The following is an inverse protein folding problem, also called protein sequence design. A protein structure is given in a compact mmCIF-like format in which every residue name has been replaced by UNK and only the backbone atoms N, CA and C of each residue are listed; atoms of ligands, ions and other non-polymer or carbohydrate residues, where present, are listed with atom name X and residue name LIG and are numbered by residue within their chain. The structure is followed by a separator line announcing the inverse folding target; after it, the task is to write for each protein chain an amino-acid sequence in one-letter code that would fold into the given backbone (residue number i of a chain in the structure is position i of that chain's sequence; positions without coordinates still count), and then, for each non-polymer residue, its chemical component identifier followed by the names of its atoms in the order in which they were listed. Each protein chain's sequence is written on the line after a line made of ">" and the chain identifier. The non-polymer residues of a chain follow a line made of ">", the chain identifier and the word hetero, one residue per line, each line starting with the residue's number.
data_IF_996638158633
#
_entry.id   IF_996638158633
#
_cell.length_a   1.000
_cell.length_b   1.000
_cell.length_c   1.000
_cell.angle_alpha   90.00
_cell.angle_beta   90.00
_cell.angle_gamma   90.00
#
_symmetry.space_group_name_H-M   'P 1'
#
loop_
_entity.id
_entity.type
_entity.pdbx_description
1 polymer ?
#
# COMPACT_ATOMS: atom_id res chain seq x y z
N UNK A 1 14.29 -10.44 -2.53
CA UNK A 1 14.63 -11.19 -2.15
C UNK A 1 14.06 -11.91 -1.47
N UNK A 2 14.39 -13.25 -1.00
CA UNK A 2 13.46 -14.69 -0.82
C UNK A 2 13.32 -14.58 0.68
N UNK A 3 12.18 -14.68 1.17
CA UNK A 3 12.01 -15.10 2.74
C UNK A 3 10.85 -16.34 2.99
N UNK A 4 11.53 -17.17 3.25
CA UNK A 4 10.99 -18.34 3.22
C UNK A 4 10.27 -18.80 4.68
N UNK A 5 8.99 -18.99 5.50
CA UNK A 5 8.29 -19.53 6.52
C UNK A 5 7.92 -20.96 6.24
N UNK A 6 7.53 -21.39 7.22
CA UNK A 6 6.76 -23.05 7.33
C UNK A 6 6.13 -23.38 8.71
N UNK A 7 6.02 -24.32 8.57
CA UNK A 7 5.20 -24.84 9.71
C UNK A 7 6.50 -25.25 11.17
N UNK A 8 7.28 -25.22 10.97
CA UNK A 8 8.50 -24.78 11.74
C UNK A 8 9.79 -24.50 10.89
N UNK A 9 10.35 -23.58 11.94
CA UNK A 9 11.74 -22.92 11.79
C UNK A 9 13.11 -23.99 10.67
N UNK A 10 12.89 -25.46 11.17
CA UNK A 10 13.54 -26.20 10.65
C UNK A 10 13.18 -26.96 9.37
N UNK A 11 11.79 -27.08 9.40
CA UNK A 11 11.22 -26.97 7.74
C UNK A 11 11.75 -25.50 6.68
N UNK A 12 11.28 -24.50 6.75
CA UNK A 12 12.14 -23.33 6.67
C UNK A 12 13.36 -23.24 5.94
N UNK A 13 14.29 -23.39 7.15
CA UNK A 13 15.54 -23.59 6.93
C UNK A 13 15.99 -24.42 5.81
N UNK A 14 15.52 -26.39 5.95
CA UNK A 14 15.69 -26.66 4.63
C UNK A 14 15.15 -26.44 3.28
N UNK A 15 14.11 -25.39 2.95
CA UNK A 15 13.74 -25.38 2.09
C UNK A 15 14.78 -24.15 1.65
N UNK A 16 15.61 -23.35 2.51
CA UNK A 16 16.60 -22.16 2.41
C UNK A 16 17.69 -22.35 1.70
N UNK A 17 18.28 -23.96 2.30
CA UNK A 17 19.38 -24.51 2.14
C UNK A 17 19.06 -24.64 0.61
N UNK A 18 17.77 -25.61 0.09
CA UNK A 18 17.79 -26.11 -1.19
C UNK A 18 17.63 -24.73 -2.10
N UNK A 19 17.29 -23.69 -1.64
CA UNK A 19 17.26 -22.42 -2.94
C UNK A 19 18.23 -22.05 -2.63
N UNK A 20 19.39 -21.82 -1.72
CA UNK A 20 20.75 -21.47 -2.07
C UNK A 20 21.32 -22.40 -2.92
N UNK A 21 21.21 -23.79 -2.55
CA UNK A 21 22.09 -24.86 -3.59
C UNK A 21 21.46 -24.55 -4.99
N UNK A 22 20.07 -24.22 -5.31
CA UNK A 22 19.39 -23.54 -6.58
C UNK A 22 20.32 -22.37 -7.26
N UNK A 23 20.90 -21.63 -6.53
CA UNK A 23 21.97 -20.59 -6.54
C UNK A 23 21.63 -19.16 -6.40
N UNK A 24 19.99 -19.27 -5.87
CA UNK A 24 19.54 -17.89 -5.11
C UNK A 24 20.24 -17.18 -3.99
N UNK A 25 20.97 -16.07 -4.27
CA UNK A 25 21.83 -15.27 -3.37
C UNK A 25 20.84 -14.94 -2.29
N UNK A 26 20.05 -14.69 -1.89
CA UNK A 26 19.22 -13.44 -1.24
C UNK A 26 17.99 -14.33 -1.00
N UNK A 27 18.25 -15.24 0.10
CA UNK A 27 17.10 -16.46 0.52
C UNK A 27 17.47 -16.08 2.32
N UNK A 28 16.30 -15.40 2.76
CA UNK A 28 16.28 -15.60 4.82
C UNK A 28 15.47 -16.37 4.89
N UNK A 29 14.90 -16.16 6.38
CA UNK A 29 13.80 -16.88 7.07
C UNK A 29 13.49 -16.38 8.07
N UNK A 30 11.91 -16.57 7.70
CA UNK A 30 10.74 -15.53 8.92
C UNK A 30 10.95 -16.78 10.25
N UNK A 31 11.48 -16.43 11.14
CA UNK A 31 11.41 -17.44 12.33
C UNK A 31 10.00 -17.22 13.14
N UNK A 32 9.44 -18.39 13.55
CA UNK A 32 8.08 -18.53 14.06
C UNK A 32 6.77 -18.77 12.83
N UNK A 33 7.32 -18.49 11.59
CA UNK A 33 6.22 -18.60 10.88
C UNK A 33 4.74 -17.96 10.92
N UNK A 34 3.96 -18.50 10.27
CA UNK A 34 2.59 -18.02 10.31
C UNK A 34 1.86 -17.86 11.68
N UNK A 35 2.30 -18.27 13.00
CA UNK A 35 1.96 -18.25 14.21
C UNK A 35 2.80 -16.42 15.04
N UNK A 36 3.82 -16.80 14.55
CA UNK A 36 4.70 -15.46 14.55
C UNK A 36 4.08 -14.04 14.19
N UNK A 37 3.47 -14.13 12.80
CA UNK A 37 2.89 -13.30 12.05
C UNK A 37 1.64 -12.75 12.73
N UNK A 38 0.65 -13.67 12.86
CA UNK A 38 -0.45 -13.46 13.32
C UNK A 38 -0.35 -12.41 14.79
N UNK A 39 0.70 -12.53 15.75
CA UNK A 39 1.38 -12.39 16.91
C UNK A 39 1.51 -10.63 16.52
N UNK A 40 2.16 -9.76 15.55
CA UNK A 40 2.38 -8.86 15.34
C UNK A 40 1.58 -8.15 14.62
N UNK A 41 -0.07 -8.25 14.68
CA UNK A 41 -0.94 -7.84 14.04
C UNK A 41 -1.21 -6.87 12.72
N UNK A 42 -0.47 -8.16 11.40
CA UNK A 42 -0.44 -8.20 10.45
C UNK A 42 -1.79 -8.95 10.04
N UNK A 43 -2.67 -8.37 8.63
CA UNK A 43 -4.00 -9.55 8.46
C UNK A 43 -3.13 -11.13 7.83
N UNK A 44 -3.54 -12.09 8.35
CA UNK A 44 -3.65 -13.08 8.04
C UNK A 44 -4.91 -13.47 6.85
N UNK A 45 -4.69 -13.73 5.84
CA UNK A 45 -5.34 -14.75 4.89
C UNK A 45 -5.56 -15.82 5.13
N UNK A 46 -6.70 -16.45 5.49
CA UNK A 46 -7.37 -17.32 5.58
C UNK A 46 -7.92 -18.36 4.72
N UNK A 47 -8.19 -19.61 4.32
CA UNK A 47 -8.62 -20.23 3.27
C UNK A 47 -7.52 -21.61 2.34
N UNK A 48 -8.13 -21.51 1.35
CA UNK A 48 -7.17 -22.73 0.24
C UNK A 48 -6.22 -21.83 -0.17
N UNK A 49 -5.07 -22.14 -0.22
CA UNK A 49 -4.18 -21.75 -1.28
C UNK A 49 -4.47 -21.36 -2.56
N UNK A 50 -5.12 -20.35 -3.08
CA UNK A 50 -5.17 -20.22 -4.91
C UNK A 50 -4.42 -21.07 -5.52
N UNK A 51 -4.72 -22.02 -6.74
CA UNK A 51 -4.08 -22.82 -7.42
C UNK A 51 -2.99 -21.61 -8.46
N UNK A 52 -3.57 -20.69 -8.36
CA UNK A 52 -2.75 -19.58 -9.38
C UNK A 52 -2.97 -18.18 -8.80
N UNK A 53 -1.80 -17.69 -8.33
CA UNK A 53 -1.38 -16.00 -8.56
C UNK A 53 -1.97 -15.72 -9.52
N UNK A 54 -3.12 -15.24 -9.65
CA UNK A 54 -3.12 -14.54 -11.17
C UNK A 54 -2.38 -13.26 -11.36
N UNK A 55 -1.66 -13.82 -12.64
CA UNK A 55 -0.97 -12.63 -13.03
C UNK A 55 -0.96 -11.50 -12.71
N UNK A 56 0.02 -10.86 -12.33
CA UNK A 56 -0.37 -9.29 -12.16
C UNK A 56 0.53 -9.00 -13.60
N UNK A 57 0.29 -9.36 -14.87
CA UNK A 57 1.25 -9.25 -15.98
C UNK A 57 0.41 -6.97 -16.46
N UNK A 58 -0.55 -7.25 -15.59
CA UNK A 58 -1.07 -5.54 -15.72
C UNK A 58 0.44 -4.76 -15.05
N UNK A 59 0.97 -4.30 -16.02
CA UNK A 59 1.80 -2.85 -15.25
C UNK A 59 1.13 -2.16 -14.21
N UNK A 60 2.19 -2.23 -13.12
CA UNK A 60 1.71 -1.77 -11.93
C UNK A 60 0.72 -0.39 -12.12
N UNK A 61 -0.50 -0.11 -12.22
CA UNK A 61 -1.20 0.83 -13.00
C UNK A 61 -1.12 1.65 -11.44
N UNK A 62 -1.48 1.58 -10.43
CA UNK A 62 -1.63 2.16 -9.33
C UNK A 62 -2.67 1.78 -8.54
N UNK A 63 -3.74 1.48 -9.06
CA UNK A 63 -4.97 1.08 -8.48
C UNK A 63 -4.91 0.49 -7.39
N UNK A 64 -5.09 0.55 -5.89
CA UNK A 64 -5.86 0.26 -4.61
C UNK A 64 -7.15 -0.06 -5.09
N UNK A 65 -7.92 -0.67 -4.15
CA UNK A 65 -9.12 -1.17 -3.23
C UNK A 65 -8.99 -0.55 -2.22
N UNK A 66 -10.49 -0.38 -1.79
CA UNK A 66 -10.90 0.78 -0.45
C UNK A 66 -9.94 -0.43 0.64
N UNK A 67 -9.66 -1.97 0.43
CA UNK A 67 -9.22 -2.62 1.75
C UNK A 67 -8.06 -2.27 1.52
N UNK A 68 -7.41 -2.31 0.71
CA UNK A 68 -5.80 -2.05 0.47
C UNK A 68 -5.39 -0.66 0.56
N UNK A 69 -6.08 0.22 0.56
CA UNK A 69 -6.03 1.52 0.96
C UNK A 69 -5.92 1.82 2.55
N UNK A 70 -7.00 0.94 3.24
CA UNK A 70 -7.37 0.53 4.73
C UNK A 70 -6.13 0.29 5.22
N UNK A 71 -5.09 -0.76 4.67
CA UNK A 71 -4.10 -1.44 4.71
C UNK A 71 -3.12 -0.20 5.23
N UNK A 72 -3.11 0.66 3.99
CA UNK A 72 -2.16 1.65 3.82
C UNK A 72 -2.33 2.58 4.85
N UNK A 73 -3.18 3.29 5.20
CA UNK A 73 -3.86 4.25 6.52
C UNK A 73 -2.65 3.55 7.66
N UNK A 74 -2.66 1.91 8.10
CA UNK A 74 -2.04 1.56 9.61
C UNK A 74 -0.43 1.50 9.21
N UNK A 75 0.08 1.71 8.08
CA UNK A 75 1.35 1.37 7.66
C UNK A 75 2.12 2.58 7.90
N UNK A 76 2.70 3.66 8.65
CA UNK A 76 2.73 5.03 8.25
C UNK A 76 4.24 4.91 8.08
N UNK A 77 4.76 3.77 8.52
CA UNK A 77 6.72 3.72 8.20
C UNK A 77 7.02 3.71 7.28
N UNK A 78 6.58 3.22 6.46
CA UNK A 78 6.76 2.96 4.82
C UNK A 78 5.60 3.84 3.77
N UNK A 79 4.63 4.14 3.95
CA UNK A 79 3.75 4.79 3.38
C UNK A 79 3.88 6.53 3.57
N UNK A 80 3.26 7.26 2.90
CA UNK A 80 3.20 8.52 2.93
C UNK A 80 1.05 8.82 2.52
N UNK A 81 0.47 8.76 2.70
CA UNK A 81 -0.90 9.52 2.58
C UNK A 81 -1.07 10.67 2.12
N UNK A 82 -1.65 10.81 0.93
CA UNK A 82 -1.59 12.33 0.42
C UNK A 82 -3.15 12.13 -0.33
N UNK A 83 -3.76 13.30 0.51
CA UNK A 83 -5.24 14.34 -0.05
C UNK A 83 -4.99 14.83 -1.07
N UNK A 84 -5.82 14.37 -2.27
CA UNK A 84 -5.44 15.92 -3.34
C UNK A 84 -6.79 16.06 -3.82
N UNK A 85 -8.12 16.19 -2.32
CA UNK A 85 -9.02 16.79 -2.81
C UNK A 85 -9.01 18.39 -2.52
N UNK A 86 -9.59 19.43 -2.91
CA UNK A 86 -9.50 20.55 -2.69
C UNK A 86 -9.05 21.39 -1.27
N UNK A 87 -8.87 22.48 -0.73
CA UNK A 87 -8.63 22.98 0.13
C UNK A 87 -9.36 23.09 1.21
N UNK A 88 -11.17 23.04 0.82
CA UNK A 88 -12.00 23.36 1.38
C UNK A 88 -12.54 22.13 2.20
N UNK A 89 -12.63 20.71 1.27
CA UNK A 89 -12.69 19.39 2.56
C UNK A 89 -11.51 19.36 2.77
N UNK A 90 -10.23 19.45 2.53
CA UNK A 90 -9.18 19.31 3.38
C UNK A 90 -9.24 20.05 4.85
N UNK A 91 -9.96 21.09 4.93
CA UNK A 91 -10.21 22.01 6.10
C UNK A 91 -11.52 21.27 6.85
N UNK A 92 -12.28 21.28 6.45
CA UNK A 92 -13.76 20.14 7.03
C UNK A 92 -13.55 18.98 7.39
N UNK A 93 -12.52 17.85 6.81
CA UNK A 93 -12.08 16.55 6.87
C UNK A 93 -10.95 16.12 6.32
N UNK A 94 -10.49 15.26 6.63
CA UNK A 94 -9.42 13.90 6.38
C UNK A 94 -9.13 13.19 7.11
N UNK A 95 -7.84 12.25 6.76
CA UNK A 95 -7.58 11.49 7.78
C UNK A 95 -6.25 12.31 8.69
N UNK A 96 -5.75 12.10 9.84
CA UNK A 96 -5.08 12.86 10.50
C UNK A 96 -3.51 12.69 10.04
N UNK A 97 -3.22 11.47 9.58
CA UNK A 97 -1.61 11.54 9.56
C UNK A 97 -1.49 11.66 7.72
N UNK A 98 -2.69 12.46 7.11
CA UNK A 98 -2.78 12.75 5.30
C UNK A 98 -1.38 14.03 5.54
N UNK A 99 -0.77 13.86 4.03
CA UNK A 99 -0.01 14.81 3.77
C UNK A 99 -1.65 15.94 3.11
N UNK A 100 -1.96 16.96 3.25
CA UNK A 100 -3.14 18.25 2.33
C UNK A 100 -2.04 18.69 1.32
N UNK A 101 -2.25 18.18 -0.04
CA UNK A 101 -1.40 19.01 -1.12
C UNK A 101 -2.72 18.73 -1.96
N UNK A 102 -3.53 19.61 -2.16
CA UNK A 102 -4.67 19.20 -3.32
C UNK A 102 -3.97 18.96 -4.58
N UNK A 103 -4.47 18.71 -5.69
CA UNK A 103 -4.11 18.07 -6.89
C UNK A 103 -3.48 19.85 -7.73
N UNK A 104 -4.23 20.70 -7.38
CA UNK A 104 -3.84 21.85 -8.08
C UNK A 104 -2.49 22.69 -7.84
N UNK A 105 -2.49 22.17 -6.15
CA UNK A 105 -1.09 22.66 -5.94
C UNK A 105 -0.08 21.45 -5.78
N UNK A 106 -0.21 20.61 -6.11
CA UNK A 106 0.65 18.92 -6.34
C UNK A 106 1.81 19.29 -7.03
N UNK A 107 1.73 20.27 -8.40
CA UNK A 107 2.86 20.77 -9.84
C UNK A 107 4.00 21.77 -8.53
N UNK A 108 3.60 21.87 -7.81
CA UNK A 108 4.54 23.28 -7.07
C UNK A 108 4.65 22.34 -5.88
N UNK A 109 4.46 21.50 -4.91
CA UNK A 109 4.53 21.32 -3.89
C UNK A 109 4.83 19.55 -3.39
N UNK A 110 4.75 18.88 -4.95
CA UNK A 110 5.43 17.26 -5.04
C UNK A 110 6.72 16.98 -3.85
N UNK A 111 7.95 18.31 -3.85
CA UNK A 111 8.91 18.51 -3.71
C UNK A 111 9.06 18.35 -2.36
N UNK A 112 7.43 18.37 -1.21
CA UNK A 112 7.29 17.92 -0.31
C UNK A 112 7.75 16.64 0.13
N UNK A 113 6.94 16.16 -0.44
CA UNK A 113 6.91 14.12 -0.91
C UNK A 113 8.13 13.84 -0.45
N UNK A 114 7.90 12.32 0.54
CA UNK A 114 9.25 11.91 0.93
C UNK A 114 9.41 10.58 -0.33
N UNK A 115 10.70 10.78 -0.74
CA UNK A 115 11.05 9.86 -1.94
C UNK A 115 11.29 8.66 -1.24
N UNK A 116 11.43 8.10 -0.54
CA UNK A 116 11.69 7.07 0.23
C UNK A 116 10.52 6.41 1.07
N UNK A 117 9.41 7.02 0.60
CA UNK A 117 8.30 6.24 1.16
C UNK A 117 7.22 5.76 -0.25
N UNK A 118 6.77 5.27 0.09
CA UNK A 118 5.34 4.72 -0.82
C UNK A 118 4.17 5.45 -0.96
N UNK A 119 3.95 6.21 -1.85
CA UNK A 119 2.82 7.64 -2.35
C UNK A 119 1.63 6.90 -2.41
N UNK A 120 0.45 7.38 -1.35
CA UNK A 120 -0.68 6.60 -1.43
C UNK A 120 -1.84 7.74 -1.81
N UNK A 121 -2.36 7.93 -2.90
CA UNK A 121 -3.14 8.94 -2.90
C UNK A 121 -4.48 8.66 -3.01
N UNK A 122 -5.34 9.66 -2.10
CA UNK A 122 -6.88 9.60 -2.72
C UNK A 122 -7.88 11.01 -2.66
N UNK A 123 -8.57 11.40 -3.68
CA UNK A 123 -9.40 12.92 -4.25
C UNK A 123 -10.75 12.04 -3.44
N UNK A 124 -11.35 13.53 -4.28
CA UNK A 124 -13.10 13.49 -4.48
C UNK A 124 -13.61 12.26 -5.30
N UNK A 125 -12.58 11.84 -6.18
CA UNK A 125 -12.94 10.83 -7.22
C UNK A 125 -11.95 9.92 -7.58
N UNK A 126 -12.08 8.96 -7.93
CA UNK A 126 -11.24 8.04 -8.74
C UNK A 126 -9.79 8.75 -9.97
N UNK A 127 -10.47 9.51 -10.91
CA UNK A 127 -10.03 10.15 -11.94
C UNK A 127 -9.37 11.19 -11.19
N UNK A 128 -9.26 11.75 -10.15
CA UNK A 128 -8.66 13.06 -9.54
C UNK A 128 -7.22 12.53 -8.91
N UNK A 129 -7.96 11.37 -8.30
CA UNK A 129 -6.50 10.37 -7.65
C UNK A 129 -5.64 9.90 -9.02
N UNK A 130 -5.93 9.22 -10.33
CA UNK A 130 -5.33 8.60 -11.45
C UNK A 130 -4.43 10.17 -12.02
N UNK A 131 -4.82 11.16 -11.83
CA UNK A 131 -4.22 12.48 -12.48
C UNK A 131 -3.08 12.61 -11.53
N UNK A 132 -3.16 12.73 -10.44
CA UNK A 132 -2.02 12.86 -9.43
C UNK A 132 -1.17 11.26 -9.08
N UNK A 133 -1.60 10.53 -9.57
CA UNK A 133 -0.64 9.53 -10.05
C UNK A 133 0.16 9.09 -10.97
N UNK A 134 -0.50 9.56 -12.20
CA UNK A 134 0.52 9.98 -13.57
C UNK A 134 1.47 11.19 -13.09
N UNK A 135 0.98 12.43 -12.65
CA UNK A 135 1.74 13.02 -11.93
C UNK A 135 3.34 12.29 -11.53
N UNK A 136 2.54 12.42 -10.57
CA UNK A 136 3.74 11.56 -9.37
C UNK A 136 4.73 10.68 -9.52
N UNK A 137 4.38 9.87 -10.75
CA UNK A 137 4.58 8.87 -11.54
C UNK A 137 5.50 8.98 -12.59
N UNK A 138 5.68 10.20 -13.28
CA UNK A 138 6.38 10.59 -13.97
C UNK A 138 7.32 11.77 -13.45
N UNK A 139 7.47 11.99 -12.20
CA UNK A 139 8.37 12.12 -11.23
C UNK A 139 9.47 11.21 -10.50
N UNK A 140 8.86 10.16 -10.74
CA UNK A 140 9.92 8.82 -10.04
C UNK A 140 9.40 8.50 -8.70
N UNK A 141 8.09 9.09 -8.64
CA UNK A 141 7.90 8.54 -7.00
C UNK A 141 7.53 6.94 -7.59
N UNK A 142 6.79 6.20 -6.19
CA UNK A 142 6.66 4.77 -6.02
C UNK A 142 5.38 5.51 -5.21
N UNK A 143 4.30 5.57 -6.54
CA UNK A 143 2.63 5.73 -6.10
C UNK A 143 2.01 4.77 -6.41
N UNK A 144 0.56 4.35 -5.44
CA UNK A 144 -0.58 4.05 -5.96
C UNK A 144 -1.32 5.21 -5.37
N UNK A 145 -3.03 4.79 -5.70
CA UNK A 145 -3.77 5.84 -5.53
C UNK A 145 -5.34 4.97 -5.27
N UNK A 146 -5.98 5.20 -4.51
CA UNK A 146 -7.84 4.64 -4.14
C UNK A 146 -8.59 4.61 -5.39
N UNK A 147 -8.79 3.85 -6.16
CA UNK A 147 -9.65 4.09 -7.22
C UNK A 147 -10.84 3.42 -6.95
N UNK A 148 -11.26 4.99 -6.06
CA UNK A 148 -12.31 5.02 -5.73
C UNK A 148 -12.54 6.04 -4.82
N UNK A 149 -13.70 6.59 -3.88
CA UNK A 149 -14.35 8.23 -3.33
C UNK A 149 -13.95 7.75 -1.40
N UNK A 150 -13.55 8.87 -0.73
CA UNK A 150 -13.58 8.50 0.42
C UNK A 150 -14.64 10.18 0.85
N UNK A 151 -15.99 9.38 1.53
CA UNK A 151 -16.59 10.21 2.32
C UNK A 151 -16.05 10.40 3.20
N UNK A 152 -16.54 11.47 4.19
CA UNK A 152 -16.34 11.78 5.71
C UNK A 152 -17.37 12.21 6.47
N UNK A 153 -17.65 11.35 7.15
CA UNK A 153 -19.05 11.91 7.75
C UNK A 153 -18.73 13.11 9.28
N UNK A 154 -19.70 13.62 10.11
CA UNK A 154 -19.46 14.58 10.47
C UNK A 154 -18.94 14.12 12.74
N UNK A 155 -18.69 12.57 12.44
CA UNK A 155 -17.98 12.32 13.91
C UNK A 155 -16.68 11.68 13.16
N UNK A 156 -15.82 12.22 12.14
CA UNK A 156 -14.77 11.32 11.97
C UNK A 156 -14.84 10.16 11.32
N UNK A 157 -15.83 9.48 11.30
CA UNK A 157 -16.08 8.33 10.45
C UNK A 157 -15.94 8.26 9.30
N UNK A 158 -15.62 7.31 8.24
CA UNK A 158 -15.36 7.46 6.64
C UNK A 158 -15.82 6.36 6.16
N UNK A 159 -15.92 6.98 4.70
CA UNK A 159 -16.71 5.90 4.08
C UNK A 159 -15.71 5.65 2.60
N UNK A 160 -15.52 4.09 2.36
CA UNK A 160 -15.02 4.29 1.19
C UNK A 160 -15.66 3.59 0.04
N UNK A 161 -15.95 4.11 -0.93
CA UNK A 161 -16.33 3.34 -2.29
C UNK A 161 -15.61 2.67 -3.30
N UNK A 162 -15.60 1.56 -3.63
CA UNK A 162 -14.67 1.34 -4.48
C UNK A 162 -15.28 1.39 -6.14
N UNK A 163 -14.59 1.50 -7.19
CA UNK A 163 -15.39 1.87 -8.61
C UNK A 163 -14.54 0.59 -9.83
#
# INVERSE_FOLDING_TARGET
>A
PIVIYGASDKEAASAAKTLKELGFRRVTIYSGGASAWSGSAEALEKGAAKDEIPASSKSHDGRLTGRDFEMALVSPVMVEIIDLRSEAEQKSSGFPKSKKISLQSLAKRYGELDRDKIQVLFAADSMRAEMGYDFLRSKGYRVNYLSGSVEFEKDGKYKLTDE
#
